data_IF_512501107525
#
_entry.id   IF_512501107525
#
_cell.length_a   1.000
_cell.length_b   1.000
_cell.length_c   1.000
_cell.angle_alpha   90.00
_cell.angle_beta   90.00
_cell.angle_gamma   90.00
#
_symmetry.space_group_name_H-M   'P 1'
#
loop_
_entity.id
_entity.type
_entity.pdbx_description
1 polymer ?
#
# COMPACT_ATOMS: atom_id res chain seq x y z
N UNK A 1 11.77 28.83 40.93
CA UNK A 1 11.12 28.69 39.46
C UNK A 1 11.55 29.39 38.09
N UNK A 2 12.08 28.58 37.56
CA UNK A 2 13.22 28.33 36.48
C UNK A 2 12.04 27.60 35.02
N UNK A 3 11.16 28.00 34.64
CA UNK A 3 10.84 27.48 33.64
C UNK A 3 11.60 27.47 31.99
N UNK A 4 12.57 26.52 32.22
CA UNK A 4 13.37 26.17 30.88
C UNK A 4 12.69 25.73 29.52
N UNK A 5 12.80 27.32 28.92
CA UNK A 5 12.02 26.98 27.73
C UNK A 5 13.19 26.08 26.77
N UNK A 6 12.62 25.49 25.85
CA UNK A 6 13.52 25.00 24.63
C UNK A 6 14.16 23.63 24.65
N UNK A 7 13.17 22.97 25.01
CA UNK A 7 13.57 20.95 24.61
C UNK A 7 12.50 20.62 23.39
N UNK A 8 13.00 21.56 22.09
CA UNK A 8 12.32 20.84 20.88
C UNK A 8 13.01 19.21 20.52
N UNK A 9 12.01 18.54 21.55
CA UNK A 9 12.11 16.81 20.89
C UNK A 9 11.05 16.44 19.38
N UNK A 10 11.76 15.57 18.98
CA UNK A 10 11.22 14.77 17.93
C UNK A 10 9.62 14.22 18.48
N UNK A 11 8.58 14.74 17.61
CA UNK A 11 7.11 14.30 18.13
C UNK A 11 6.99 14.08 16.72
N UNK A 12 6.21 12.90 16.72
CA UNK A 12 5.34 12.00 15.56
C UNK A 12 4.12 12.32 15.52
N UNK A 13 3.46 13.46 15.42
CA UNK A 13 1.77 13.37 15.80
C UNK A 13 1.53 12.85 14.40
N UNK A 14 1.18 11.42 14.42
CA UNK A 14 0.39 10.90 13.59
C UNK A 14 -1.07 12.14 13.46
N UNK A 15 -1.31 12.57 12.38
CA UNK A 15 -2.48 13.98 12.18
C UNK A 15 -4.17 12.78 11.74
N UNK A 16 -4.74 13.49 12.61
CA UNK A 16 -6.41 12.87 12.66
C UNK A 16 -6.62 12.99 11.44
N UNK A 17 -7.44 11.61 10.63
CA UNK A 17 -8.25 11.64 9.21
C UNK A 17 -6.79 10.66 8.28
N UNK A 18 -6.17 9.37 9.01
CA UNK A 18 -5.94 8.40 8.41
C UNK A 18 -6.43 7.34 7.73
N UNK A 19 -6.33 7.08 6.71
CA UNK A 19 -7.17 5.76 5.75
C UNK A 19 -6.29 4.24 5.46
N UNK A 20 -6.76 3.27 5.87
CA UNK A 20 -6.07 2.07 5.78
C UNK A 20 -6.21 1.58 4.54
N UNK A 21 -5.39 0.65 3.93
CA UNK A 21 -5.55 -0.15 2.40
C UNK A 21 -4.84 -0.82 2.56
N UNK A 22 -5.67 -1.84 1.83
CA UNK A 22 -4.99 -3.46 1.39
C UNK A 22 -4.81 -3.40 -0.11
N UNK A 23 -3.66 -3.85 -0.55
CA UNK A 23 -3.31 -3.96 -2.07
C UNK A 23 -3.31 -5.65 -1.40
N UNK A 24 -4.09 -6.07 -2.22
CA UNK A 24 -3.82 -7.70 -2.78
C UNK A 24 -3.12 -7.87 -4.12
N UNK A 25 -2.47 -8.69 -4.67
CA UNK A 25 -1.50 -8.94 -5.58
C UNK A 25 -0.95 -10.35 -5.85
N UNK A 26 -1.76 -10.79 -7.62
CA UNK A 26 -1.27 -12.30 -7.80
C UNK A 26 -0.18 -12.12 -8.51
N UNK A 27 0.56 -13.25 -8.70
CA UNK A 27 1.38 -13.17 -10.14
C UNK A 27 2.77 -12.48 -10.09
N UNK A 28 3.11 -11.62 -9.15
CA UNK A 28 4.12 -10.67 -8.59
C UNK A 28 4.95 -11.12 -7.61
N UNK A 29 5.62 -11.16 -7.40
CA UNK A 29 6.84 -11.59 -6.11
C UNK A 29 7.18 -10.39 -5.24
N UNK A 30 6.53 -9.98 -4.26
CA UNK A 30 6.74 -8.50 -3.50
C UNK A 30 7.34 -8.82 -1.95
N UNK A 31 8.37 -10.37 -2.11
CA UNK A 31 8.85 -10.29 -0.69
C UNK A 31 9.19 -9.05 -0.25
N UNK A 32 9.46 -9.01 1.29
CA UNK A 32 10.42 -8.28 1.17
C UNK A 32 11.82 -8.53 2.04
N UNK A 33 12.24 -8.22 1.38
CA UNK A 33 13.94 -8.75 1.87
C UNK A 33 15.38 -7.96 2.32
N UNK A 34 15.28 -6.59 1.98
CA UNK A 34 15.69 -5.54 2.50
C UNK A 34 17.05 -5.46 1.65
N UNK A 35 17.11 -6.03 0.85
CA UNK A 35 17.98 -6.07 -0.38
C UNK A 35 17.92 -5.51 -1.72
N UNK A 36 18.72 -4.43 -1.64
CA UNK A 36 18.07 -3.53 -3.13
C UNK A 36 18.68 -4.47 -4.26
N UNK A 37 19.32 -5.58 -4.00
CA UNK A 37 19.90 -6.16 -5.29
C UNK A 37 18.59 -7.11 -5.34
N UNK A 38 18.00 -7.60 -4.65
CA UNK A 38 17.22 -8.34 -4.96
C UNK A 38 15.98 -8.21 -5.81
N UNK A 39 15.24 -9.19 -6.62
CA UNK A 39 14.29 -8.90 -7.70
C UNK A 39 12.79 -8.35 -6.83
N UNK A 40 12.57 -9.11 -5.86
CA UNK A 40 11.46 -9.54 -5.00
C UNK A 40 11.12 -8.07 -4.11
N UNK A 41 12.25 -7.72 -3.52
CA UNK A 41 12.59 -6.08 -3.03
C UNK A 41 12.61 -5.21 -3.79
N UNK A 42 13.01 -5.13 -4.87
CA UNK A 42 12.84 -4.27 -6.50
C UNK A 42 11.22 -4.01 -6.95
N UNK A 43 10.80 -5.07 -6.72
CA UNK A 43 9.05 -5.24 -6.96
C UNK A 43 8.01 -4.76 -5.74
N UNK A 44 8.48 -4.78 -4.70
CA UNK A 44 8.42 -4.29 -3.47
C UNK A 44 7.89 -2.67 -3.33
N UNK A 45 9.55 -1.78 -3.80
CA UNK A 45 9.98 -0.80 -3.78
C UNK A 45 9.18 -0.41 -4.97
N UNK A 46 8.99 -0.82 -6.02
CA UNK A 46 8.06 0.12 -7.64
C UNK A 46 6.70 -0.27 -6.59
N UNK A 47 6.01 -0.79 -6.44
CA UNK A 47 4.65 -0.84 -6.19
C UNK A 47 4.75 0.01 -4.68
N UNK A 48 5.25 0.97 -4.28
CA UNK A 48 5.52 1.44 -2.90
C UNK A 48 5.68 3.02 -3.80
N UNK A 49 6.63 3.40 -4.95
CA UNK A 49 7.10 4.24 -5.17
C UNK A 49 5.29 4.71 -6.34
N UNK A 50 4.96 3.72 -6.93
CA UNK A 50 3.45 4.16 -7.76
C UNK A 50 2.31 4.07 -6.70
N UNK A 51 2.51 3.96 -5.15
CA UNK A 51 1.28 4.62 -4.69
C UNK A 51 1.91 5.67 -4.16
N UNK A 52 2.96 6.27 -3.74
CA UNK A 52 4.10 7.67 -3.41
C UNK A 52 3.49 8.44 -4.36
N UNK A 53 2.99 8.61 -5.89
CA UNK A 53 2.92 9.02 -7.27
C UNK A 53 1.69 10.22 -6.21
N UNK A 54 1.00 9.75 -5.65
CA UNK A 54 -0.16 10.16 -5.05
C UNK A 54 -0.05 10.92 -3.68
N UNK A 55 0.49 9.77 -2.87
CA UNK A 55 0.21 10.10 -1.42
C UNK A 55 1.50 9.59 -0.67
N UNK A 56 2.00 9.94 0.11
CA UNK A 56 3.38 8.60 1.18
C UNK A 56 2.73 7.84 2.00
N UNK A 57 3.06 6.75 1.74
CA UNK A 57 2.52 5.56 2.44
C UNK A 57 3.16 5.39 3.73
N UNK A 58 2.55 4.94 4.86
CA UNK A 58 3.30 4.10 6.07
C UNK A 58 2.77 3.03 5.89
N UNK A 59 3.78 2.16 5.82
CA UNK A 59 3.79 0.79 5.64
C UNK A 59 3.44 0.30 6.88
N UNK A 60 2.48 -0.78 6.58
CA UNK A 60 1.74 -1.37 8.23
C UNK A 60 2.44 -2.71 8.43
N UNK A 61 2.61 -3.33 7.33
CA UNK A 61 3.20 -4.46 7.45
C UNK A 61 3.92 -4.91 6.14
N UNK A 62 5.11 -5.71 6.19
CA UNK A 62 5.53 -6.61 5.21
C UNK A 62 4.91 -7.32 4.49
N UNK A 63 4.69 -6.95 2.86
CA UNK A 63 4.20 -8.32 2.46
C UNK A 63 3.82 -9.65 3.08
N UNK A 64 2.86 -10.18 3.12
CA UNK A 64 2.49 -11.59 3.42
C UNK A 64 2.40 -12.26 2.15
N UNK A 65 2.80 -13.60 2.18
CA UNK A 65 2.26 -14.64 1.22
C UNK A 65 1.29 -14.89 1.69
N UNK A 66 -0.13 -15.22 0.94
CA UNK A 66 -0.81 -15.61 1.41
C UNK A 66 -1.99 -16.52 0.30
N UNK A 67 -2.63 -17.15 0.66
CA UNK A 67 -3.70 -18.29 -0.10
C UNK A 67 -4.80 -17.04 -0.14
N UNK A 68 -5.14 -16.22 -1.52
CA UNK A 68 -6.50 -15.16 -1.35
C UNK A 68 -7.79 -15.85 -1.65
N UNK A 69 -8.32 -16.95 -1.57
CA UNK A 69 -9.15 -17.29 -1.76
C UNK A 69 -10.16 -16.60 0.00
N UNK A 70 -11.11 -15.71 -0.41
CA UNK A 70 -11.86 -15.23 1.10
C UNK A 70 -11.19 -14.30 1.50
N UNK A 71 -9.99 -13.63 1.33
CA UNK A 71 -9.55 -12.88 1.77
C UNK A 71 -8.98 -11.32 0.68
N UNK A 72 -8.84 -11.55 -0.55
CA UNK A 72 -9.04 -10.97 -1.83
C UNK A 72 -10.76 -10.26 -2.33
N UNK A 73 -11.33 -9.81 -2.66
CA UNK A 73 -12.98 -9.54 -3.02
C UNK A 73 -12.73 -10.42 -4.08
N UNK A 74 -11.99 -10.54 -5.25
CA UNK A 74 -12.04 -11.79 -6.06
C UNK A 74 -11.14 -12.44 -6.31
N UNK A 75 -10.28 -12.52 -6.66
CA UNK A 75 -8.56 -13.21 -6.43
C UNK A 75 -9.03 -14.20 -5.85
N UNK A 76 -7.90 -15.07 -6.05
CA UNK A 76 -7.73 -16.73 -5.87
C UNK A 76 -6.34 -16.90 -6.10
N UNK A 77 -6.14 -18.28 -5.03
CA UNK A 77 -4.87 -18.98 -5.39
C UNK A 77 -3.87 -18.39 -4.67
N UNK A 78 -2.55 -18.60 -5.11
CA UNK A 78 -1.49 -17.71 -4.47
C UNK A 78 -1.42 -16.41 -4.54
N UNK A 79 -0.51 -15.75 -4.12
CA UNK A 79 -0.22 -14.12 -3.97
C UNK A 79 -0.02 -13.36 -2.80
N UNK A 80 -0.16 -12.26 -2.54
CA UNK A 80 0.35 -11.17 -1.53
C UNK A 80 -0.79 -10.54 -0.71
N UNK A 81 -0.69 -10.13 -0.14
CA UNK A 81 -1.08 -8.89 0.53
C UNK A 81 -0.12 -7.71 1.89
N UNK A 82 -0.74 -6.59 0.92
CA UNK A 82 0.42 -5.54 1.56
C UNK A 82 -0.70 -4.46 1.87
N UNK A 83 -0.16 -4.16 3.22
CA UNK A 83 -1.52 -2.81 4.09
C UNK A 83 -0.30 -1.60 4.13
N UNK A 84 -1.10 -0.64 3.72
CA UNK A 84 -0.14 0.73 4.23
C UNK A 84 -1.24 1.81 4.49
N UNK A 85 -0.92 2.82 5.18
CA UNK A 85 -1.78 3.44 5.62
C UNK A 85 -1.41 5.37 5.02
N UNK A 86 -2.26 6.04 4.49
CA UNK A 86 -1.81 7.30 4.46
C UNK A 86 -2.32 8.68 5.20
N UNK A 87 -2.06 9.41 5.62
CA UNK A 87 -2.42 10.88 6.05
C UNK A 87 -2.82 11.70 5.67
N UNK A 88 -3.85 11.36 4.16
CA UNK A 88 -4.78 12.38 3.63
C UNK A 88 -6.38 11.63 3.64
N UNK A 89 -7.25 11.94 4.15
CA UNK A 89 -8.77 11.26 4.23
C UNK A 89 -8.67 11.73 2.83
N UNK A 90 -9.66 10.38 1.97
CA UNK A 90 -10.30 9.56 0.68
C UNK A 90 -9.26 10.64 -0.10
N UNK A 91 -7.85 10.57 -0.34
CA UNK A 91 -7.22 11.14 -1.44
C UNK A 91 -7.05 9.62 -2.87
N UNK A 92 -7.16 8.99 -2.12
CA UNK A 92 -7.55 8.04 -3.43
C UNK A 92 -8.61 7.22 -4.11
N UNK A 93 -9.77 8.42 -3.86
CA UNK A 93 -11.37 8.44 -3.56
C UNK A 93 -11.75 9.60 -4.93
N UNK A 94 -12.11 8.59 -5.61
CA UNK A 94 -12.75 9.28 -7.14
C UNK A 94 -14.44 8.84 -7.33
N UNK A 95 -15.50 9.39 -7.46
CA UNK A 95 -16.95 9.14 -7.65
C UNK A 95 -17.36 8.20 -6.66
N UNK A 96 -17.02 7.78 -5.57
CA UNK A 96 -17.68 7.82 -4.67
C UNK A 96 -16.56 6.29 -4.13
N UNK A 97 -15.82 5.41 -4.88
CA UNK A 97 -14.98 4.64 -5.02
C UNK A 97 -13.93 4.98 -4.38
N UNK A 98 -13.54 4.51 -2.84
CA UNK A 98 -12.62 5.13 -1.69
C UNK A 98 -11.42 4.52 -2.94
N UNK A 99 -11.15 3.56 -3.61
CA UNK A 99 -9.98 3.05 -4.32
C UNK A 99 -9.53 3.59 -6.08
N UNK A 100 -10.52 4.09 -6.42
CA UNK A 100 -10.55 4.46 -7.84
C UNK A 100 -9.11 5.21 -8.46
N UNK A 101 -8.34 5.46 -7.49
CA UNK A 101 -7.49 6.12 -7.91
C UNK A 101 -5.99 5.34 -8.03
N UNK A 102 -5.84 4.29 -7.09
CA UNK A 102 -5.09 3.09 -7.25
C UNK A 102 -5.56 2.19 -8.20
N UNK A 103 -6.82 2.03 -8.32
CA UNK A 103 -6.70 1.36 -9.62
C UNK A 103 -6.47 1.58 -10.71
N UNK A 104 -6.46 3.12 -11.49
CA UNK A 104 -6.31 4.05 -12.25
C UNK A 104 -4.35 3.87 -12.77
N UNK A 105 -3.52 4.11 -11.03
CA UNK A 105 -2.14 4.59 -11.39
C UNK A 105 -1.62 2.97 -11.57
N UNK A 106 -2.14 2.13 -11.48
CA UNK A 106 -1.65 0.58 -11.19
C UNK A 106 -2.26 0.13 -12.60
N UNK A 107 -3.10 0.52 -13.06
CA UNK A 107 -3.72 -0.32 -14.02
C UNK A 107 -2.27 -0.43 -15.53
N UNK A 108 -2.35 -1.50 -16.37
CA UNK A 108 -1.77 -1.44 -17.50
C UNK A 108 0.19 -0.71 -16.89
N UNK A 109 0.28 -1.15 -15.63
CA UNK A 109 2.36 -0.91 -15.17
C UNK A 109 2.48 -2.56 -15.17
N UNK A 110 3.45 -2.22 -15.77
CA UNK A 110 4.59 -3.43 -15.76
C UNK A 110 5.67 -3.41 -15.01
N UNK A 111 5.72 -4.52 -13.76
CA UNK A 111 6.39 -4.60 -13.17
C UNK A 111 6.88 -5.93 -13.15
N UNK A 112 8.62 -6.41 -13.22
CA UNK A 112 9.48 -7.67 -13.32
C UNK A 112 8.61 -8.67 -14.31
N UNK A 113 8.35 -7.97 -15.66
CA UNK A 113 7.46 -8.53 -16.98
C UNK A 113 5.72 -9.05 -16.74
N UNK A 114 5.43 -9.04 -15.21
CA UNK A 114 3.98 -9.00 -14.84
C UNK A 114 2.87 -7.48 -15.04
N UNK A 115 2.01 -7.37 -16.31
CA UNK A 115 1.22 -6.36 -16.57
C UNK A 115 -0.08 -6.31 -15.35
N UNK A 116 -0.11 -5.21 -14.70
CA UNK A 116 -1.01 -5.17 -13.30
C UNK A 116 -2.50 -4.72 -13.69
N UNK A 117 -3.41 -5.45 -13.17
CA UNK A 117 -4.92 -5.45 -14.33
C UNK A 117 -5.64 -5.12 -12.62
N UNK A 118 -6.78 -4.58 -12.86
CA UNK A 118 -7.32 -4.44 -11.57
C UNK A 118 -8.71 -5.89 -11.72
N UNK A 119 -8.80 -6.26 -10.87
CA UNK A 119 -9.49 -7.54 -11.00
C UNK A 119 -9.33 -8.58 -11.62
N UNK A 120 -7.98 -9.04 -12.16
CA UNK A 120 -7.43 -9.57 -12.59
C UNK A 120 -6.22 -10.65 -11.95
N UNK A 121 -5.37 -9.12 -11.63
CA UNK A 121 -3.96 -10.05 -11.13
C UNK A 121 -3.85 -9.07 -9.52
N UNK A 122 -4.41 -7.47 -9.74
CA UNK A 122 -4.31 -6.75 -8.74
C UNK A 122 -5.46 -6.74 -7.82
N UNK A 123 -5.94 -6.01 -6.76
CA UNK A 123 -7.49 -5.72 -6.15
C UNK A 123 -6.67 -4.92 -4.74
N UNK A 124 -7.96 -3.68 -4.31
CA UNK A 124 -8.06 -3.11 -3.38
C UNK A 124 -9.03 -3.24 -2.10
N UNK A 125 -8.70 -2.48 -1.36
CA UNK A 125 -9.92 -2.83 -0.46
C UNK A 125 -9.10 -1.44 0.91
N UNK A 126 -10.17 -0.61 0.73
CA UNK A 126 -10.05 0.68 2.07
C UNK A 126 -10.54 0.37 2.70
N UNK A 127 -9.81 0.19 4.27
CA UNK A 127 -10.63 -0.46 5.42
C UNK A 127 -10.77 0.91 6.51
N UNK A 128 -11.95 1.36 6.51
CA UNK A 128 -12.33 2.41 7.87
C UNK A 128 -11.91 1.00 9.02
N UNK A 129 -10.98 1.38 10.13
CA UNK A 129 -10.72 1.02 10.88
C UNK A 129 -11.84 1.86 11.83
N UNK A 130 -12.73 0.30 12.63
CA UNK A 130 -13.08 0.85 13.84
C UNK A 130 -13.47 -0.67 14.21
#
# INVERSE_FOLDING_TARGET
>A
MAKIHGAASAGETLGGNINFYTLYVSGLDITATGSVADQTQQNLDDVVNLISLVAQPIIMNNPIAVTLNGLAPSLTGAGFLFKFAVEHGRVFERNGDTTSVLKELFENVTIDGVTLVEGSNIEYVMSDIL
#
